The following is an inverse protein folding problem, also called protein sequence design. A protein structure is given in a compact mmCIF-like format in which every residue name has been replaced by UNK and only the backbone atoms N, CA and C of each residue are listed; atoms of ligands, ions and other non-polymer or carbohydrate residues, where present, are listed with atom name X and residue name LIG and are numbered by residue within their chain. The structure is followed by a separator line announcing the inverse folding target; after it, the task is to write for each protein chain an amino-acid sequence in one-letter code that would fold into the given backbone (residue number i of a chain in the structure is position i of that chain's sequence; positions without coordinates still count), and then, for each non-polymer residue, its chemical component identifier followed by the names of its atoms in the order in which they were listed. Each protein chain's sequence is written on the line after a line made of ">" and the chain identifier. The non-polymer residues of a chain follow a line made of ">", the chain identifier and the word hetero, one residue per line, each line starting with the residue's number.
data_IF_133818572119
#
_entry.id   IF_133818572119
#
_cell.length_a   1.000
_cell.length_b   1.000
_cell.length_c   1.000
_cell.angle_alpha   90.00
_cell.angle_beta   90.00
_cell.angle_gamma   90.00
#
_symmetry.space_group_name_H-M   'P 1'
#
loop_
_entity.id
_entity.type
_entity.pdbx_description
1 polymer ?
#
# COMPACT_ATOMS: atom_id res chain seq x y z
N UNK A 1 20.59 0.81 19.52
CA UNK A 1 20.08 2.16 19.59
C UNK A 1 18.63 2.47 18.99
N UNK A 2 17.55 1.62 19.64
CA UNK A 2 16.20 1.84 18.81
C UNK A 2 15.33 2.77 19.75
N UNK A 3 15.62 2.97 20.88
CA UNK A 3 14.82 3.60 21.35
C UNK A 3 13.86 5.13 21.07
N UNK A 4 14.30 5.91 20.53
CA UNK A 4 13.78 7.11 19.62
C UNK A 4 12.67 6.88 18.68
N UNK A 5 12.88 5.48 17.50
CA UNK A 5 11.97 5.35 16.97
C UNK A 5 10.76 5.10 17.32
N UNK A 6 10.20 4.08 18.14
CA UNK A 6 8.80 3.91 18.96
C UNK A 6 8.07 5.02 19.33
N UNK A 7 8.89 5.48 20.29
CA UNK A 7 8.16 6.99 20.85
C UNK A 7 8.09 8.17 19.92
N UNK A 8 9.02 8.22 18.47
CA UNK A 8 8.81 9.49 17.75
C UNK A 8 7.42 8.78 16.97
N UNK A 9 7.12 7.39 16.54
CA UNK A 9 5.68 6.77 15.92
C UNK A 9 4.64 7.11 16.97
N UNK A 10 4.58 6.36 18.26
CA UNK A 10 3.71 6.89 19.10
C UNK A 10 3.35 8.74 19.06
N UNK A 11 4.27 9.39 19.06
CA UNK A 11 3.74 10.96 18.31
C UNK A 11 3.66 11.29 17.72
N UNK A 12 3.89 10.61 16.60
CA UNK A 12 3.22 10.67 15.48
C UNK A 12 1.69 10.47 15.21
N UNK A 13 0.98 9.31 16.02
CA UNK A 13 -0.25 8.72 15.94
C UNK A 13 -1.50 9.98 16.03
N UNK A 14 -2.29 10.14 15.18
CA UNK A 14 -3.34 11.40 15.48
C UNK A 14 -2.59 12.81 14.86
N UNK A 15 -1.48 12.29 13.88
CA UNK A 15 -0.74 13.97 13.21
C UNK A 15 -1.50 13.84 12.53
N UNK A 16 -1.72 15.18 11.23
CA UNK A 16 -1.84 15.54 10.48
C UNK A 16 -0.92 15.07 9.30
N UNK A 17 -0.76 14.30 7.89
CA UNK A 17 -0.10 13.96 7.25
C UNK A 17 -0.37 15.05 5.99
N UNK A 18 0.80 15.07 5.34
CA UNK A 18 0.49 15.65 3.84
C UNK A 18 0.25 15.02 2.47
N UNK A 19 -0.46 14.88 1.87
CA UNK A 19 -0.61 13.03 0.87
C UNK A 19 0.27 14.00 -0.14
N UNK A 20 0.48 14.69 -0.35
CA UNK A 20 1.27 15.51 -1.50
C UNK A 20 3.22 15.16 -1.70
N UNK A 21 3.50 14.86 0.27
CA UNK A 21 4.72 14.79 1.08
C UNK A 21 4.39 13.02 0.76
N UNK A 22 5.27 12.83 1.45
CA UNK A 22 5.44 11.18 1.76
C UNK A 22 4.82 10.75 2.86
N UNK A 23 4.82 9.74 3.85
CA UNK A 23 3.83 9.26 4.81
C UNK A 23 4.88 8.99 5.95
N UNK A 24 6.00 9.23 5.14
CA UNK A 24 7.18 8.81 6.28
C UNK A 24 6.93 9.96 7.95
N UNK A 25 7.60 8.95 9.22
CA UNK A 25 7.29 9.64 9.98
C UNK A 25 8.07 11.31 10.25
N UNK A 26 8.68 11.43 9.19
CA UNK A 26 9.81 12.60 9.53
C UNK A 26 8.78 14.15 8.76
N UNK A 27 7.39 13.30 7.91
CA UNK A 27 6.47 14.72 7.31
C UNK A 27 5.12 14.53 8.38
N UNK A 28 4.80 14.39 9.09
CA UNK A 28 4.15 14.27 10.36
C UNK A 28 3.90 16.01 10.23
N UNK A 29 2.94 16.74 9.80
CA UNK A 29 2.32 17.70 10.15
C UNK A 29 1.35 18.45 11.86
N UNK A 30 1.76 19.32 12.21
CA UNK A 30 0.89 19.71 13.04
C UNK A 30 1.94 19.39 14.79
N UNK A 31 1.77 20.56 15.51
CA UNK A 31 2.29 20.37 16.76
C UNK A 31 1.45 19.42 17.61
N UNK A 32 0.02 19.67 17.43
CA UNK A 32 -1.06 18.97 18.37
C UNK A 32 -1.68 17.70 17.46
N UNK A 33 -1.85 16.63 18.24
CA UNK A 33 -2.58 15.53 17.77
C UNK A 33 -4.23 15.57 17.41
N UNK A 34 -4.59 15.63 16.14
CA UNK A 34 -6.03 15.85 15.55
C UNK A 34 -6.86 14.76 16.15
N UNK A 35 -6.49 13.72 16.98
CA UNK A 35 -7.68 12.99 17.79
C UNK A 35 -7.52 13.29 19.24
N UNK A 36 -8.48 13.25 19.51
CA UNK A 36 -8.38 13.13 21.37
C UNK A 36 -8.05 11.84 21.65
N UNK A 37 -7.36 11.21 22.22
CA UNK A 37 -7.17 10.41 22.96
C UNK A 37 -7.48 10.09 24.83
N UNK A 38 -7.79 8.96 25.23
CA UNK A 38 -7.94 8.65 27.01
C UNK A 38 -6.76 8.67 26.96
N UNK A 39 -5.92 9.81 27.91
CA UNK A 39 -4.97 10.28 28.68
C UNK A 39 -5.04 9.79 30.18
N UNK A 40 -6.01 9.74 30.45
CA UNK A 40 -6.65 8.96 32.46
C UNK A 40 -6.36 7.60 32.12
N UNK A 41 -6.56 6.66 31.13
CA UNK A 41 -6.33 5.36 31.15
C UNK A 41 -4.82 4.93 30.40
N UNK A 42 -3.57 4.86 31.21
CA UNK A 42 -1.95 4.80 30.73
C UNK A 42 -1.77 3.25 31.23
N UNK A 43 -0.98 2.34 30.22
CA UNK A 43 -0.95 1.50 29.57
C UNK A 43 0.78 1.23 29.46
N UNK A 44 1.33 0.07 30.25
CA UNK A 44 2.66 -0.37 29.15
C UNK A 44 2.53 -0.88 27.92
N UNK A 45 3.04 -0.30 26.72
CA UNK A 45 2.85 -1.38 25.31
C UNK A 45 4.22 -1.35 25.06
N UNK A 46 4.19 -3.12 25.27
CA UNK A 46 5.34 -4.18 24.48
C UNK A 46 5.35 -4.00 23.11
N UNK A 47 6.17 -3.56 22.27
CA UNK A 47 6.57 -3.15 20.66
C UNK A 47 7.74 -4.80 20.33
N UNK A 48 7.45 -5.41 19.64
CA UNK A 48 7.78 -6.43 19.48
C UNK A 48 9.63 -6.17 18.78
N UNK A 49 10.74 -6.28 19.35
CA UNK A 49 11.91 -5.69 18.74
C UNK A 49 12.51 -4.29 18.67
N UNK A 50 11.58 -3.42 19.57
CA UNK A 50 11.93 -2.57 20.21
C UNK A 50 11.86 -1.56 21.41
N UNK A 51 11.17 -2.94 22.76
CA UNK A 51 10.60 -3.04 24.04
C UNK A 51 9.44 -2.21 24.48
N UNK A 52 9.59 -2.22 25.63
CA UNK A 52 8.65 -1.70 26.13
C UNK A 52 8.58 0.13 26.76
N UNK A 53 7.33 0.69 26.21
CA UNK A 53 6.84 2.04 26.16
C UNK A 53 5.97 2.08 27.33
N UNK A 54 6.01 3.23 28.08
CA UNK A 54 5.69 3.27 29.30
C UNK A 54 4.44 4.69 29.03
N UNK A 55 3.28 4.79 29.79
CA UNK A 55 3.02 6.03 29.57
C UNK A 55 1.99 6.32 28.28
N UNK A 56 1.24 5.26 27.64
CA UNK A 56 1.03 4.77 26.45
C UNK A 56 -0.90 4.94 26.45
N UNK A 57 -1.68 5.90 25.72
CA UNK A 57 -3.09 5.53 25.77
C UNK A 57 -3.55 4.18 25.47
N UNK A 58 -4.84 3.68 26.42
CA UNK A 58 -5.63 2.72 26.16
C UNK A 58 -6.03 2.32 24.96
N UNK A 59 -5.97 3.45 24.02
CA UNK A 59 -7.18 3.77 22.75
C UNK A 59 -5.75 3.40 22.18
N UNK A 60 -4.67 3.48 22.24
CA UNK A 60 -3.30 2.78 21.37
C UNK A 60 -3.16 1.74 21.38
N UNK A 61 -3.31 0.85 20.33
CA UNK A 61 -2.44 -0.76 20.41
C UNK A 61 -1.83 -1.09 19.02
N UNK A 62 -0.32 -2.00 19.64
CA UNK A 62 0.23 -1.98 18.87
C UNK A 62 0.01 -3.75 18.31
N UNK A 63 0.40 -3.60 17.04
CA UNK A 63 -0.24 -4.61 16.39
C UNK A 63 0.75 -5.25 15.28
N UNK A 64 1.04 -6.46 15.15
CA UNK A 64 2.04 -7.31 14.05
C UNK A 64 1.92 -6.44 12.83
N UNK A 65 1.10 -6.26 12.36
CA UNK A 65 0.10 -5.84 11.08
C UNK A 65 0.43 -7.39 9.98
N UNK A 66 -0.47 -6.99 9.26
CA UNK A 66 0.24 -7.67 8.20
C UNK A 66 0.72 -7.25 7.19
N UNK A 67 2.27 -7.90 6.84
CA UNK A 67 2.79 -7.42 6.01
C UNK A 67 2.76 -7.76 4.12
N UNK A 68 1.31 -8.00 4.18
CA UNK A 68 1.03 -7.76 2.44
C UNK A 68 1.04 -6.46 1.86
N UNK A 69 1.96 -6.36 1.39
CA UNK A 69 1.78 -5.36 0.42
C UNK A 69 1.60 -6.06 -1.21
N UNK A 70 0.40 -5.32 -1.58
CA UNK A 70 0.60 -5.40 -2.68
C UNK A 70 1.18 -4.34 -3.73
N UNK A 71 2.08 -5.36 -4.56
CA UNK A 71 2.94 -4.75 -5.62
C UNK A 71 2.34 -5.13 -6.77
N UNK A 72 1.48 -4.57 -7.38
CA UNK A 72 1.52 -4.92 -8.80
C UNK A 72 2.82 -4.72 -9.82
N UNK A 73 3.32 -6.14 -10.50
CA UNK A 73 4.01 -6.02 -11.58
C UNK A 73 4.56 -4.68 -12.02
N UNK A 74 6.05 -4.48 -12.29
CA UNK A 74 6.38 -2.89 -12.69
C UNK A 74 6.56 -3.98 -14.48
N UNK A 75 5.25 -4.31 -15.18
CA UNK A 75 5.19 -4.41 -16.10
C UNK A 75 5.90 -3.38 -17.29
N UNK A 76 7.07 -4.14 -18.17
CA UNK A 76 7.30 -3.80 -19.12
C UNK A 76 7.07 -3.15 -20.44
N UNK A 77 7.02 -1.93 -21.40
CA UNK A 77 5.78 -1.57 -22.64
C UNK A 77 5.56 -3.59 -23.10
N UNK A 78 6.74 -3.96 -23.55
CA UNK A 78 6.54 -5.55 -24.05
C UNK A 78 5.60 -5.95 -23.47
N UNK A 79 5.36 -6.54 -22.14
CA UNK A 79 4.76 -7.23 -21.27
C UNK A 79 3.21 -6.99 -21.07
N UNK A 80 3.07 -5.11 -21.34
CA UNK A 80 1.71 -5.26 -21.20
C UNK A 80 1.50 -4.77 -22.85
N UNK A 81 1.96 -5.01 -23.87
CA UNK A 81 1.74 -5.23 -25.42
C UNK A 81 1.10 -7.13 -25.52
N UNK A 82 2.00 -7.58 -24.94
CA UNK A 82 1.75 -9.16 -25.03
C UNK A 82 0.51 -9.42 -24.52
N UNK A 83 0.65 -9.18 -23.16
CA UNK A 83 -0.51 -9.68 -22.16
C UNK A 83 -1.82 -8.71 -22.86
N UNK A 84 -2.03 -7.56 -23.52
CA UNK A 84 -3.06 -6.91 -24.16
C UNK A 84 -3.23 -7.37 -25.97
N UNK A 85 -2.20 -8.20 -26.41
CA UNK A 85 -2.42 -8.81 -27.57
C UNK A 85 -3.42 -10.28 -27.13
N UNK A 86 -2.86 -10.94 -26.21
CA UNK A 86 -3.16 -12.45 -25.82
C UNK A 86 -4.76 -11.92 -25.52
N UNK A 87 -4.93 -10.87 -24.88
CA UNK A 87 -6.39 -11.07 -24.27
C UNK A 87 -7.66 -10.29 -25.08
N UNK A 88 -7.47 -9.42 -26.18
CA UNK A 88 -8.03 -8.89 -26.86
C UNK A 88 -7.92 -9.38 -27.96
N UNK A 89 -6.75 -9.80 -29.36
CA UNK A 89 -6.33 -10.98 -30.26
C UNK A 89 -7.19 -12.25 -30.17
N UNK A 90 -6.35 -12.72 -29.17
CA UNK A 90 -6.77 -14.27 -28.52
C UNK A 90 -7.86 -14.53 -28.34
N UNK A 91 -9.27 -13.67 -27.89
CA UNK A 91 -10.58 -13.99 -27.80
C UNK A 91 -11.26 -13.68 -29.14
N UNK A 92 -10.86 -12.56 -30.05
CA UNK A 92 -11.15 -12.49 -31.29
C UNK A 92 -11.20 -13.98 -32.53
N UNK A 93 -9.64 -14.06 -32.41
CA UNK A 93 -9.32 -15.03 -33.45
C UNK A 93 -9.76 -16.47 -33.01
N UNK A 94 -10.74 -16.58 -32.02
CA UNK A 94 -10.63 -18.22 -31.41
C UNK A 94 -12.61 -17.92 -31.62
N UNK A 95 -13.19 -16.66 -31.57
CA UNK A 95 -14.64 -16.58 -31.86
C UNK A 95 -15.07 -16.55 -33.52
N UNK A 96 -14.05 -16.62 -34.07
CA UNK A 96 -13.89 -16.68 -35.61
C UNK A 96 -13.72 -17.68 -36.56
N UNK A 97 -13.56 -18.82 -36.20
CA UNK A 97 -12.81 -19.69 -36.85
C UNK A 97 -12.96 -20.88 -36.67
N UNK A 98 -14.73 -20.89 -36.32
CA UNK A 98 -15.74 -21.87 -36.46
C UNK A 98 -16.80 -21.47 -37.39
N UNK A 99 -17.05 -20.61 -37.59
CA UNK A 99 -18.30 -20.33 -39.19
C UNK A 99 -17.36 -19.73 -40.64
N UNK A 100 -17.29 -20.51 -41.22
CA UNK A 100 -17.37 -20.32 -42.53
C UNK A 100 -16.03 -19.82 -43.13
N UNK A 101 -15.34 -20.30 -43.65
CA UNK A 101 -14.95 -19.53 -45.32
C UNK A 101 -14.57 -18.20 -46.02
N UNK A 102 -14.16 -17.55 -44.90
CA UNK A 102 -13.51 -16.06 -45.41
C UNK A 102 -12.26 -15.81 -45.34
N UNK A 103 -11.60 -15.87 -47.43
CA UNK A 103 -10.70 -14.60 -47.48
C UNK A 103 -10.58 -13.75 -46.79
N UNK A 104 -10.00 -13.13 -45.87
CA UNK A 104 -9.13 -11.65 -45.96
C UNK A 104 -7.88 -11.43 -45.93
N UNK A 105 -7.25 -10.91 -46.93
CA UNK A 105 -5.92 -9.85 -46.95
C UNK A 105 -5.57 -9.25 -46.03
N UNK A 106 -4.62 -9.49 -45.15
CA UNK A 106 -3.40 -8.10 -44.90
C UNK A 106 -1.94 -8.25 -45.17
N UNK A 107 -1.78 -8.17 -46.76
CA UNK A 107 -0.66 -7.12 -47.39
C UNK A 107 -0.65 -5.91 -46.92
N UNK A 108 0.10 -5.36 -46.06
CA UNK A 108 0.39 -3.77 -46.09
C UNK A 108 0.47 -3.06 -45.11
N UNK A 109 0.97 -2.53 -44.06
CA UNK A 109 1.66 -1.75 -43.57
C UNK A 109 2.32 -1.78 -42.53
#
# INVERSE_FOLDING_TARGET
>A
MGEGIAERALNSLGKGFDLTSDFRLKFCKGDERLVLLNETEKRELTVPGFGTIKDVSGDIKCDKGDCTRYQSDILTFNQVRHSFHQTLCGQSVKNEIENENVEIWLLGL
#
